data_IF_373028948505
#
_entry.id   IF_373028948505
#
_cell.length_a   1.000
_cell.length_b   1.000
_cell.length_c   1.000
_cell.angle_alpha   90.00
_cell.angle_beta   90.00
_cell.angle_gamma   90.00
#
_symmetry.space_group_name_H-M   'P 1'
#
loop_
_entity.id
_entity.type
_entity.pdbx_description
1 polymer ?
#
# COMPACT_ATOMS: atom_id res chain seq x y z
N UNK A 1 -32.61 16.85 -41.67
CA UNK A 1 -31.48 15.62 -41.47
C UNK A 1 -30.38 16.43 -40.28
N UNK A 2 -30.36 17.89 -40.25
CA UNK A 2 -29.41 18.30 -39.32
C UNK A 2 -29.53 18.94 -37.96
N UNK A 3 -31.12 17.66 -37.28
CA UNK A 3 -31.35 17.92 -35.56
C UNK A 3 -31.03 16.27 -35.67
N UNK A 4 -31.03 15.54 -36.16
CA UNK A 4 -30.24 13.94 -36.33
C UNK A 4 -28.68 14.09 -35.90
N UNK A 5 -28.10 14.47 -36.95
CA UNK A 5 -26.73 15.08 -36.19
C UNK A 5 -26.27 15.31 -35.60
N UNK A 6 -27.36 16.70 -34.64
CA UNK A 6 -26.80 17.45 -33.70
C UNK A 6 -26.98 16.76 -32.28
N UNK A 7 -27.97 15.61 -32.26
CA UNK A 7 -28.68 14.45 -31.60
C UNK A 7 -27.22 13.84 -31.35
N UNK A 8 -26.74 13.09 -32.20
CA UNK A 8 -25.61 12.25 -32.32
C UNK A 8 -24.23 13.12 -32.09
N UNK A 9 -23.96 14.03 -31.83
CA UNK A 9 -22.93 14.59 -31.39
C UNK A 9 -23.62 14.80 -29.70
N UNK A 10 -24.36 15.50 -29.16
CA UNK A 10 -24.21 15.26 -28.49
C UNK A 10 -24.40 14.20 -27.30
N UNK A 11 -24.91 12.61 -27.78
CA UNK A 11 -24.49 11.53 -27.11
C UNK A 11 -23.09 11.53 -27.54
N UNK A 12 -22.45 11.52 -28.20
CA UNK A 12 -21.45 11.45 -27.92
C UNK A 12 -20.59 12.06 -27.60
N UNK A 13 -21.00 13.38 -26.70
CA UNK A 13 -20.10 14.32 -26.28
C UNK A 13 -20.21 13.81 -24.40
N UNK A 14 -21.81 13.64 -24.41
CA UNK A 14 -21.89 12.55 -22.83
C UNK A 14 -21.09 11.56 -22.83
N UNK A 15 -21.10 10.37 -23.60
CA UNK A 15 -20.32 8.65 -23.82
C UNK A 15 -18.86 9.20 -23.68
N UNK A 16 -18.47 10.16 -24.22
CA UNK A 16 -16.73 10.95 -23.66
C UNK A 16 -16.72 11.49 -22.83
N UNK A 17 -17.30 12.12 -22.38
CA UNK A 17 -17.28 12.70 -20.69
C UNK A 17 -17.04 11.85 -19.93
N UNK A 18 -18.32 10.97 -20.03
CA UNK A 18 -18.32 9.62 -18.88
C UNK A 18 -17.06 8.82 -18.70
N UNK A 19 -16.96 8.56 -20.36
CA UNK A 19 -15.28 8.01 -20.21
C UNK A 19 -14.24 8.24 -19.38
N UNK A 20 -14.12 9.46 -19.61
CA UNK A 20 -13.20 10.72 -18.94
C UNK A 20 -13.50 10.97 -17.56
N UNK A 21 -14.65 11.06 -17.20
CA UNK A 21 -14.72 10.71 -15.61
C UNK A 21 -14.43 9.12 -14.98
N UNK A 22 -14.32 8.33 -15.49
CA UNK A 22 -14.24 6.78 -15.88
C UNK A 22 -12.81 6.56 -15.47
N UNK A 23 -12.19 7.31 -16.26
CA UNK A 23 -10.57 7.33 -16.91
C UNK A 23 -9.94 7.96 -15.43
N UNK A 24 -10.63 9.45 -15.13
CA UNK A 24 -10.13 10.58 -13.91
C UNK A 24 -10.24 9.07 -12.50
N UNK A 25 -11.21 8.32 -12.18
CA UNK A 25 -11.80 7.86 -11.13
C UNK A 25 -10.65 7.06 -11.08
N UNK A 26 -10.62 5.70 -12.53
CA UNK A 26 -9.49 4.86 -12.19
C UNK A 26 -8.08 5.69 -11.83
N UNK A 27 -7.45 6.63 -12.21
CA UNK A 27 -6.23 7.08 -12.07
C UNK A 27 -5.97 7.79 -11.08
N UNK A 28 -7.37 7.90 -9.73
CA UNK A 28 -7.26 8.44 -8.84
C UNK A 28 -7.36 7.31 -8.06
N UNK A 29 -8.14 5.79 -8.31
CA UNK A 29 -7.62 4.78 -7.43
C UNK A 29 -6.21 3.78 -7.78
N UNK A 30 -5.44 4.40 -8.57
CA UNK A 30 -3.83 4.37 -8.59
C UNK A 30 -3.07 4.82 -8.13
N UNK A 31 -3.68 5.69 -6.60
CA UNK A 31 -3.21 5.84 -5.87
C UNK A 31 -1.62 5.72 -5.64
N UNK A 32 -0.63 6.21 -5.57
CA UNK A 32 0.62 6.16 -5.56
C UNK A 32 1.02 5.04 -4.48
N UNK A 33 0.82 3.81 -4.58
CA UNK A 33 1.24 2.94 -3.19
C UNK A 33 2.78 3.49 -2.60
N UNK A 34 2.65 3.28 -1.13
CA UNK A 34 3.64 3.42 -0.77
C UNK A 34 4.57 2.13 -0.29
N UNK A 35 5.58 1.62 -0.69
CA UNK A 35 6.50 0.30 -0.29
C UNK A 35 7.45 0.96 0.67
N UNK A 36 7.87 0.06 1.32
CA UNK A 36 8.50 0.36 2.08
C UNK A 36 9.15 -1.18 3.07
N UNK A 37 10.67 -1.04 3.17
CA UNK A 37 11.30 -2.22 3.72
C UNK A 37 11.05 -1.66 5.34
N UNK A 38 10.99 -2.41 6.16
CA UNK A 38 10.95 -2.46 7.33
C UNK A 38 11.97 -3.51 8.48
N UNK A 39 12.73 -2.79 9.15
CA UNK A 39 13.87 -3.70 9.69
C UNK A 39 13.43 -3.29 11.34
N UNK A 40 12.97 -4.43 11.92
CA UNK A 40 12.93 -5.02 13.14
C UNK A 40 13.71 -5.37 14.09
N UNK A 41 14.72 -4.85 15.11
CA UNK A 41 15.38 -6.00 16.08
C UNK A 41 14.50 -6.38 17.39
N UNK A 42 14.81 -6.92 17.27
CA UNK A 42 14.05 -7.85 18.88
C UNK A 42 14.63 -9.10 18.96
N UNK A 43 14.55 -10.15 20.08
CA UNK A 43 14.84 -11.41 20.91
C UNK A 43 14.60 -12.68 19.81
N UNK A 44 13.19 -12.34 19.67
CA UNK A 44 12.66 -14.23 18.73
C UNK A 44 12.56 -13.49 17.09
N UNK A 45 13.31 -13.47 16.36
CA UNK A 45 12.96 -12.62 15.21
C UNK A 45 12.10 -13.60 14.14
N UNK A 46 12.53 -15.46 14.22
CA UNK A 46 11.13 -15.62 13.69
C UNK A 46 10.06 -16.14 14.08
N UNK A 47 10.03 -15.61 15.53
CA UNK A 47 8.30 -15.55 15.96
C UNK A 47 7.94 -14.13 16.13
N UNK A 48 8.76 -13.11 15.85
CA UNK A 48 8.18 -12.17 15.43
C UNK A 48 7.86 -11.83 13.97
N UNK A 49 8.68 -12.72 13.04
CA UNK A 49 8.48 -12.47 12.29
C UNK A 49 6.80 -13.30 11.10
N UNK A 50 6.98 -14.59 12.08
CA UNK A 50 5.62 -15.21 11.90
C UNK A 50 4.37 -14.04 12.54
N UNK A 51 4.66 -13.91 13.67
CA UNK A 51 3.37 -12.76 14.17
C UNK A 51 3.06 -11.78 12.93
N UNK A 52 4.66 -10.54 12.67
CA UNK A 52 3.90 -9.29 11.89
C UNK A 52 3.37 -10.40 10.56
N UNK A 53 4.16 -10.75 10.34
CA UNK A 53 3.18 -11.54 9.10
C UNK A 53 1.73 -11.75 8.75
N UNK A 54 0.90 -11.66 9.65
CA UNK A 54 -0.50 -11.97 9.84
C UNK A 54 -0.95 -10.17 9.86
N UNK A 55 -0.18 -9.26 10.10
CA UNK A 55 -1.07 -7.90 9.82
C UNK A 55 -0.91 -7.83 8.46
N UNK A 56 -2.17 -7.05 8.27
CA UNK A 56 -2.61 -6.34 6.85
C UNK A 56 -1.40 -5.12 6.33
N UNK A 57 -1.25 -5.42 5.16
CA UNK A 57 -0.47 -4.60 4.38
C UNK A 57 1.05 -5.29 5.00
N UNK A 58 1.19 -6.27 5.41
CA UNK A 58 2.49 -6.75 5.53
C UNK A 58 2.38 -7.85 3.73
N UNK A 59 3.20 -7.70 2.94
CA UNK A 59 3.64 -8.40 1.87
C UNK A 59 4.36 -9.79 2.39
N UNK A 60 5.23 -9.18 2.99
CA UNK A 60 6.32 -10.15 3.40
C UNK A 60 7.09 -10.32 4.59
N UNK A 61 7.29 -11.19 5.57
CA UNK A 61 7.96 -10.95 6.64
C UNK A 61 8.78 -12.16 7.02
N UNK A 62 10.45 -12.03 7.33
CA UNK A 62 11.03 -13.36 7.21
C UNK A 62 12.30 -12.35 8.48
N UNK A 63 12.83 -13.59 9.24
CA UNK A 63 13.96 -13.33 10.51
C UNK A 63 15.35 -13.61 9.24
N UNK A 64 16.18 -12.62 9.77
CA UNK A 64 17.14 -12.76 9.40
C UNK A 64 18.05 -13.77 10.18
N UNK A 65 18.67 -14.27 9.34
CA UNK A 65 19.94 -15.80 10.03
C UNK A 65 21.08 -14.70 10.18
N UNK A 66 21.47 -15.39 11.65
CA UNK A 66 22.45 -14.77 12.67
C UNK A 66 22.33 -13.29 13.45
N UNK A 67 21.11 -13.12 12.90
CA UNK A 67 21.10 -11.21 13.39
C UNK A 67 19.55 -11.55 14.45
N UNK A 68 19.57 -10.86 15.59
CA UNK A 68 18.46 -10.59 16.26
C UNK A 68 17.51 -9.38 15.77
N UNK A 69 16.94 -9.48 14.16
CA UNK A 69 16.57 -8.80 13.26
C UNK A 69 15.32 -9.69 12.33
N UNK A 70 14.02 -9.03 12.18
CA UNK A 70 13.32 -9.61 11.45
C UNK A 70 13.01 -8.48 10.18
N UNK A 71 13.12 -8.86 8.56
CA UNK A 71 12.88 -7.86 7.93
C UNK A 71 11.19 -8.33 7.44
N UNK A 72 10.30 -6.58 6.73
CA UNK A 72 9.32 -7.01 6.24
C UNK A 72 9.10 -6.27 5.29
N UNK A 73 8.22 -6.43 4.19
CA UNK A 73 8.35 -5.89 3.10
C UNK A 73 7.16 -5.86 3.39
N UNK A 74 6.41 -4.27 3.31
CA UNK A 74 5.14 -3.48 3.55
C UNK A 74 4.59 -2.65 2.47
N UNK A 75 3.57 -2.90 1.91
CA UNK A 75 2.62 -2.17 0.67
C UNK A 75 1.39 -1.77 1.28
N UNK A 76 1.41 0.02 1.23
CA UNK A 76 0.63 0.73 1.56
C UNK A 76 -0.50 1.82 0.62
N UNK A 77 -1.76 2.20 1.31
CA UNK A 77 -2.41 3.06 0.30
C UNK A 77 -2.14 4.33 0.47
N UNK A 78 -1.39 4.66 1.21
CA UNK A 78 -1.06 6.19 2.20
C UNK A 78 0.23 5.94 2.82
N UNK A 79 1.12 6.67 3.36
CA UNK A 79 1.62 7.09 4.17
C UNK A 79 1.01 7.03 5.73
N UNK A 80 0.02 7.80 5.93
CA UNK A 80 -1.08 7.68 7.24
C UNK A 80 -0.96 6.29 7.67
N UNK A 81 -1.64 5.20 6.86
CA UNK A 81 -1.75 4.00 6.71
C UNK A 81 -0.39 2.87 6.87
N UNK A 82 0.86 4.04 6.31
CA UNK A 82 1.78 2.45 6.32
C UNK A 82 2.45 3.40 8.06
N UNK A 83 2.01 4.60 8.82
CA UNK A 83 2.90 5.04 10.30
C UNK A 83 1.86 4.66 11.02
N UNK A 84 0.63 4.10 10.90
CA UNK A 84 -0.38 3.59 11.55
C UNK A 84 0.52 1.92 11.82
N UNK A 85 0.79 0.77 10.51
CA UNK A 85 0.89 0.15 10.45
C UNK A 85 2.62 -0.18 11.44
N UNK A 86 3.30 0.66 11.31
CA UNK A 86 4.38 1.15 12.22
C UNK A 86 4.37 0.99 13.52
N UNK A 87 3.52 1.84 13.98
CA UNK A 87 2.97 2.25 15.17
C UNK A 87 2.68 0.63 15.78
N UNK A 88 2.07 -0.13 15.14
CA UNK A 88 1.19 -1.72 15.47
C UNK A 88 2.57 -2.01 15.51
N UNK A 89 3.50 -2.51 14.64
CA UNK A 89 4.91 -3.27 14.15
C UNK A 89 5.91 -2.74 15.77
N UNK A 90 5.47 -1.27 16.44
CA UNK A 90 6.27 -1.16 17.44
C UNK A 90 5.72 -1.97 18.61
N UNK A 91 3.83 -1.85 18.62
CA UNK A 91 3.79 -2.03 20.24
C UNK A 91 3.62 -3.35 20.24
N UNK A 92 4.05 -4.64 19.51
CA UNK A 92 4.24 -5.73 19.47
C UNK A 92 5.28 -6.04 20.56
N UNK A 93 4.79 -7.10 21.55
CA UNK A 93 5.52 -7.54 22.35
C UNK A 93 6.98 -8.31 21.92
N UNK A 94 8.33 -8.27 22.21
CA UNK A 94 9.49 -8.35 21.85
C UNK A 94 10.07 -7.83 20.92
N UNK A 95 9.55 -6.34 20.29
CA UNK A 95 9.96 -5.66 19.17
C UNK A 95 10.42 -4.37 20.29
N UNK A 96 12.45 -4.24 19.99
CA UNK A 96 12.74 -3.44 20.51
C UNK A 96 13.06 -2.37 19.67
N UNK A 97 13.54 -2.30 18.50
CA UNK A 97 13.35 -0.87 17.27
C UNK A 97 13.32 -1.17 16.03
N UNK A 98 12.46 -0.29 15.53
CA UNK A 98 12.05 -0.44 14.09
C UNK A 98 12.96 0.75 13.46
N UNK A 99 13.45 0.43 12.30
CA UNK A 99 13.51 1.22 11.26
C UNK A 99 13.34 0.80 9.39
N UNK A 100 13.05 1.52 9.09
CA UNK A 100 12.27 1.93 7.74
C UNK A 100 12.95 2.24 6.44
N UNK A 101 13.10 1.71 6.08
CA UNK A 101 13.17 2.29 4.40
C UNK A 101 12.43 2.57 3.20
N UNK A 102 11.86 3.22 2.93
CA UNK A 102 10.39 3.69 1.63
C UNK A 102 11.76 2.93 0.26
N UNK A 103 11.05 2.10 -0.43
CA UNK A 103 11.23 1.48 -1.75
C UNK A 103 10.74 2.68 -2.75
N UNK A 104 11.71 3.27 -3.29
CA UNK A 104 10.99 4.02 -4.25
C UNK A 104 10.67 4.14 -5.89
#
# INVERSE_FOLDING_TARGET
>A
MAQVEMKYRHQRLLEEARNMQMIHQAKQENLIKVSAYVFVSCCQPQRIAMALRRLPGVVKADALLGASEAVLVVEQKSFESLQSLLSTVQSTPGVKRVSVKLAA
#
